data_IF_013339704221
#
_entry.id   IF_013339704221
#
_cell.length_a   1.000
_cell.length_b   1.000
_cell.length_c   1.000
_cell.angle_alpha   90.00
_cell.angle_beta   90.00
_cell.angle_gamma   90.00
#
_symmetry.space_group_name_H-M   'P 1'
#
loop_
_entity.id
_entity.type
_entity.pdbx_description
1 polymer ?
#
# COMPACT_ATOMS: atom_id res chain seq x y z
N UNK A 1 43.00 38.00 20.68
CA UNK A 1 42.23 38.04 19.18
C UNK A 1 42.05 36.21 19.33
N UNK A 2 42.48 35.72 19.95
CA UNK A 2 42.72 34.05 19.93
C UNK A 2 41.21 33.10 20.30
N UNK A 3 40.14 34.15 21.00
CA UNK A 3 38.64 33.91 21.84
C UNK A 3 37.55 33.60 20.18
N UNK A 4 37.82 34.00 19.84
CA UNK A 4 36.37 34.16 18.34
C UNK A 4 36.96 32.58 17.53
N UNK A 5 37.59 32.38 17.15
CA UNK A 5 37.63 31.28 16.81
C UNK A 5 37.93 29.43 16.96
N UNK A 6 37.97 29.70 17.86
CA UNK A 6 37.85 28.68 18.94
C UNK A 6 36.44 28.20 19.30
N UNK A 7 35.32 29.53 19.55
CA UNK A 7 34.08 29.54 19.85
C UNK A 7 32.92 29.24 18.64
N UNK A 8 33.68 29.51 17.74
CA UNK A 8 33.23 29.85 16.65
C UNK A 8 33.41 27.69 15.61
N UNK A 9 34.13 27.75 15.80
CA UNK A 9 34.63 25.94 15.77
C UNK A 9 34.18 24.41 16.28
N UNK A 10 33.59 25.47 17.61
CA UNK A 10 32.77 24.54 18.79
C UNK A 10 30.99 24.75 18.20
N UNK A 11 31.07 25.88 17.71
CA UNK A 11 29.25 26.07 17.09
C UNK A 11 29.50 25.53 15.58
N UNK A 12 30.05 25.59 14.89
CA UNK A 12 30.47 24.66 14.08
C UNK A 12 30.27 23.15 13.70
N UNK A 13 31.16 22.59 15.25
CA UNK A 13 31.37 21.02 15.38
C UNK A 13 29.53 20.71 15.89
N UNK A 14 29.09 21.73 16.72
CA UNK A 14 27.61 21.39 17.13
C UNK A 14 26.68 21.21 16.16
N UNK A 15 27.07 22.07 15.32
CA UNK A 15 25.75 22.23 14.23
C UNK A 15 25.75 20.78 13.16
N UNK A 16 27.41 21.04 12.54
CA UNK A 16 26.98 19.53 12.30
C UNK A 16 26.87 18.50 12.84
N UNK A 17 26.97 18.20 14.15
CA UNK A 17 26.74 16.64 15.15
C UNK A 17 25.02 16.87 14.96
N UNK A 18 24.64 17.54 15.29
CA UNK A 18 22.69 17.79 15.27
C UNK A 18 22.12 17.41 13.99
N UNK A 19 22.91 18.10 13.06
CA UNK A 19 22.18 17.63 11.73
C UNK A 19 22.33 16.57 11.56
N UNK A 20 24.00 15.90 11.50
CA UNK A 20 23.78 14.48 11.00
C UNK A 20 23.09 13.48 12.15
N UNK A 21 22.97 13.73 12.96
CA UNK A 21 21.95 13.25 13.95
C UNK A 21 20.19 13.35 13.09
N UNK A 22 20.04 14.46 13.30
CA UNK A 22 18.49 14.52 12.44
C UNK A 22 18.25 13.61 11.25
N UNK A 23 19.51 13.59 10.27
CA UNK A 23 19.64 12.94 8.96
C UNK A 23 19.29 11.18 8.60
N UNK A 24 20.62 11.07 10.05
CA UNK A 24 20.63 9.76 10.43
C UNK A 24 18.82 8.91 10.36
N UNK A 25 18.75 9.89 12.27
CA UNK A 25 17.20 9.36 12.58
C UNK A 25 16.05 9.30 11.61
N UNK A 26 16.47 10.16 10.61
CA UNK A 26 15.11 10.80 9.78
C UNK A 26 15.36 9.15 8.28
N UNK A 27 16.46 9.02 7.89
CA UNK A 27 16.35 7.50 7.15
C UNK A 27 15.85 6.45 7.70
N UNK A 28 16.37 6.42 8.75
CA UNK A 28 15.92 4.97 9.93
C UNK A 28 14.04 5.02 10.32
N UNK A 29 14.02 5.89 10.31
CA UNK A 29 12.36 6.19 10.22
C UNK A 29 11.91 6.16 8.50
N UNK A 30 11.82 6.17 8.23
CA UNK A 30 11.59 5.81 6.47
C UNK A 30 11.90 4.70 6.36
N UNK A 31 12.81 3.87 6.86
CA UNK A 31 12.90 2.21 6.50
C UNK A 31 12.10 1.57 7.68
N UNK A 32 11.79 1.95 8.56
CA UNK A 32 11.15 1.09 9.73
C UNK A 32 9.57 1.37 9.43
N UNK A 33 9.53 2.65 8.58
CA UNK A 33 8.00 2.97 8.20
C UNK A 33 7.56 1.68 7.00
N UNK A 34 8.20 1.53 5.98
CA UNK A 34 8.13 0.61 4.60
C UNK A 34 8.39 -0.74 4.76
N UNK A 35 9.10 -1.46 5.95
CA UNK A 35 8.96 -2.67 6.47
C UNK A 35 7.58 -2.77 7.20
N UNK A 36 6.95 -1.94 7.69
CA UNK A 36 5.98 -2.06 8.76
C UNK A 36 4.52 -1.79 7.29
N UNK A 37 4.85 -1.31 6.73
CA UNK A 37 3.55 -1.07 5.55
C UNK A 37 3.89 -2.18 4.85
N UNK A 38 4.75 -2.84 4.12
CA UNK A 38 4.73 -3.83 3.52
C UNK A 38 4.37 -5.20 4.50
N UNK A 39 4.46 -5.34 5.57
CA UNK A 39 3.92 -6.54 6.88
C UNK A 39 2.67 -6.30 6.66
N UNK A 40 2.07 -4.89 6.65
CA UNK A 40 0.90 -4.41 7.28
C UNK A 40 -0.33 -4.89 5.82
N UNK A 41 0.48 -4.68 4.76
CA UNK A 41 0.08 -5.29 3.32
C UNK A 41 -0.27 -6.98 3.18
N UNK A 42 0.99 -7.41 3.69
CA UNK A 42 1.42 -8.78 3.55
C UNK A 42 0.21 -10.03 4.64
N UNK A 43 0.11 -9.29 5.53
CA UNK A 43 -1.19 -9.73 6.98
C UNK A 43 -2.52 -9.21 6.18
N UNK A 44 -2.83 -8.49 5.58
CA UNK A 44 -4.30 -7.74 4.90
C UNK A 44 -4.72 -9.08 3.87
N UNK A 45 -3.26 -8.92 3.00
CA UNK A 45 -4.16 -9.77 1.63
C UNK A 45 -4.02 -11.13 2.43
N UNK A 46 -2.89 -11.66 3.06
CA UNK A 46 -3.14 -13.27 4.04
C UNK A 46 -4.27 -13.38 4.86
N UNK A 47 -4.85 -12.17 5.42
CA UNK A 47 -6.51 -12.51 5.85
C UNK A 47 -7.19 -12.49 5.10
N UNK A 48 -7.33 -12.11 3.45
CA UNK A 48 -8.60 -12.00 2.43
C UNK A 48 -8.47 -13.17 1.97
N UNK A 49 -7.07 -13.46 1.65
CA UNK A 49 -6.93 -15.47 1.20
C UNK A 49 -7.23 -16.18 1.65
N UNK A 50 -6.92 -16.38 3.63
CA UNK A 50 -7.23 -17.40 4.21
C UNK A 50 -8.63 -17.46 5.03
N UNK A 51 -9.29 -16.23 4.64
CA UNK A 51 -10.61 -16.08 5.30
C UNK A 51 -12.01 -16.70 3.49
N UNK A 52 -10.98 -15.94 2.70
CA UNK A 52 -11.90 -16.22 0.99
C UNK A 52 -12.97 -14.96 0.82
N UNK A 53 -12.88 -14.04 2.12
CA UNK A 53 -13.64 -12.70 2.21
C UNK A 53 -13.16 -11.66 2.48
N UNK A 54 -13.60 -10.40 1.41
CA UNK A 54 -13.32 -9.19 1.24
C UNK A 54 -14.45 -8.81 2.47
N UNK A 55 -14.53 -8.05 3.43
CA UNK A 55 -15.46 -7.08 4.10
C UNK A 55 -14.77 -5.49 4.07
N UNK A 56 -16.06 -4.86 4.64
CA UNK A 56 -16.15 -3.58 4.94
C UNK A 56 -14.76 -2.84 5.32
N UNK A 57 -14.97 -4.05 6.70
CA UNK A 57 -14.59 -3.64 8.26
C UNK A 57 -13.32 -3.88 7.69
N UNK A 58 -12.95 -4.57 7.39
CA UNK A 58 -11.26 -4.94 6.97
C UNK A 58 -10.90 -4.35 6.36
N UNK A 59 -11.71 -4.00 5.19
CA UNK A 59 -10.94 -2.75 4.38
C UNK A 59 -10.42 -1.14 5.45
N UNK A 60 -11.79 -1.13 5.88
CA UNK A 60 -11.64 0.08 6.90
C UNK A 60 -10.62 0.01 7.88
N UNK A 61 -10.29 -0.78 8.62
CA UNK A 61 -9.68 -1.45 9.42
C UNK A 61 -7.82 -1.14 9.05
N UNK A 62 -8.22 -1.80 7.69
CA UNK A 62 -6.50 -1.89 6.91
C UNK A 62 -6.43 -0.19 6.75
N UNK A 63 -7.16 0.59 5.96
CA UNK A 63 -6.80 1.85 5.69
C UNK A 63 -6.93 2.69 6.90
N UNK A 64 -7.70 2.64 8.04
CA UNK A 64 -7.08 3.24 9.23
C UNK A 64 -5.90 3.44 9.87
N UNK A 65 -5.11 2.05 9.96
CA UNK A 65 -3.89 1.32 10.41
C UNK A 65 -2.95 2.06 9.38
N UNK A 66 -3.12 1.71 8.14
CA UNK A 66 -1.65 2.58 7.57
C UNK A 66 -1.95 3.86 7.57
N UNK A 67 -2.69 4.93 7.94
CA UNK A 67 -2.99 6.07 7.85
C UNK A 67 -2.55 6.39 9.11
N UNK A 68 -2.64 5.48 10.19
CA UNK A 68 -2.25 6.02 11.59
C UNK A 68 -0.85 5.65 11.65
N UNK A 69 -0.10 4.08 11.00
CA UNK A 69 1.39 4.49 10.83
C UNK A 69 2.55 5.34 9.88
N UNK A 70 1.65 5.84 8.44
CA UNK A 70 2.45 6.84 7.74
C UNK A 70 2.63 8.09 7.84
N UNK A 71 1.11 8.49 8.97
CA UNK A 71 1.27 9.72 9.37
C UNK A 71 0.38 10.59 8.24
N UNK A 72 -0.12 10.20 6.73
CA UNK A 72 -0.35 10.61 5.76
C UNK A 72 -1.61 9.65 5.08
N UNK A 73 -2.41 9.68 4.19
CA UNK A 73 -3.38 8.84 3.29
C UNK A 73 -2.05 8.55 2.38
N UNK A 74 -2.29 6.97 2.34
CA UNK A 74 -1.61 6.12 1.48
C UNK A 74 -2.82 5.81 0.20
N UNK A 75 -2.39 5.75 -1.16
CA UNK A 75 -3.20 5.65 -2.21
C UNK A 75 -2.98 3.71 -1.97
N UNK A 76 -4.39 2.89 -1.86
CA UNK A 76 -5.03 2.23 -1.84
C UNK A 76 -5.27 1.24 -3.58
N UNK A 77 -4.40 0.26 -4.22
CA UNK A 77 -5.00 0.13 -5.07
C UNK A 77 -5.35 -1.75 -4.64
N UNK A 78 -6.31 -2.17 -5.12
CA UNK A 78 -7.03 -3.31 -4.84
C UNK A 78 -6.99 -4.11 -6.29
N UNK A 79 -6.61 -5.47 -6.39
CA UNK A 79 -6.87 -6.42 -7.47
C UNK A 79 -7.15 -7.80 -7.52
N UNK A 80 -8.41 -8.07 -8.08
CA UNK A 80 -9.12 -9.29 -7.88
C UNK A 80 -8.82 -10.15 -9.39
N UNK A 81 -8.28 -11.19 -9.12
CA UNK A 81 -8.14 -12.10 -10.41
C UNK A 81 -8.95 -13.24 -10.11
N UNK A 82 -10.15 -13.76 -10.47
CA UNK A 82 -11.12 -14.52 -10.70
C UNK A 82 -11.18 -15.53 -11.73
N UNK A 83 -11.11 -16.66 -10.90
CA UNK A 83 -10.82 -17.80 -12.12
C UNK A 83 -11.89 -17.90 -12.76
N UNK A 84 -12.11 -18.13 -13.95
CA UNK A 84 -13.08 -17.90 -14.69
C UNK A 84 -13.29 -20.08 -15.46
N UNK A 85 -14.38 -20.19 -14.33
CA UNK A 85 -14.44 -22.14 -14.36
C UNK A 85 -15.16 -21.96 -15.72
N UNK A 86 -15.38 -21.52 -16.73
CA UNK A 86 -16.08 -21.49 -17.95
C UNK A 86 -15.57 -20.76 -19.20
N UNK A 87 -14.37 -20.91 -19.47
CA UNK A 87 -13.32 -19.89 -20.26
C UNK A 87 -14.09 -20.26 -21.79
N UNK A 88 -14.45 -21.33 -22.12
CA UNK A 88 -14.75 -21.68 -23.56
C UNK A 88 -16.13 -20.92 -23.70
N UNK A 89 -16.90 -20.19 -23.41
CA UNK A 89 -18.29 -19.76 -23.48
C UNK A 89 -18.42 -18.19 -23.89
N UNK A 90 -17.13 -17.81 -23.67
CA UNK A 90 -16.68 -15.71 -23.92
C UNK A 90 -16.63 -16.04 -24.94
N UNK A 91 -16.92 -14.94 -25.86
CA UNK A 91 -16.73 -14.46 -26.97
C UNK A 91 -15.24 -13.61 -27.07
N UNK A 92 -14.88 -13.14 -26.05
CA UNK A 92 -13.65 -12.19 -25.39
C UNK A 92 -12.36 -12.78 -25.66
N UNK A 93 -12.43 -14.32 -25.40
CA UNK A 93 -11.20 -15.22 -25.42
C UNK A 93 -10.82 -15.82 -27.11
N UNK A 94 -11.53 -15.16 -28.08
CA UNK A 94 -11.12 -15.68 -29.22
C UNK A 94 -9.91 -16.54 -29.72
N UNK A 95 -8.54 -16.32 -29.32
CA UNK A 95 -7.55 -17.06 -29.25
C UNK A 95 -6.91 -17.68 -28.13
N UNK A 96 -8.38 -18.50 -27.11
CA UNK A 96 -7.53 -20.01 -26.54
C UNK A 96 -7.76 -21.03 -27.39
N UNK A 97 -6.66 -21.44 -27.81
CA UNK A 97 -5.75 -22.70 -28.37
C UNK A 97 -5.89 -23.88 -27.65
N UNK A 98 -5.86 -23.49 -26.32
CA UNK A 98 -5.28 -24.48 -25.65
C UNK A 98 -6.10 -25.47 -24.33
N UNK A 99 -6.82 -26.66 -24.47
CA UNK A 99 -7.59 -27.07 -23.34
C UNK A 99 -7.27 -27.16 -22.17
N UNK A 100 -8.16 -26.68 -20.78
CA UNK A 100 -7.26 -26.95 -19.93
C UNK A 100 -6.17 -25.61 -19.05
N UNK A 101 -6.49 -24.61 -20.16
CA UNK A 101 -5.29 -23.55 -19.12
C UNK A 101 -6.56 -22.56 -18.52
N UNK A 102 -6.45 -22.25 -17.63
CA UNK A 102 -7.16 -21.25 -16.53
C UNK A 102 -6.75 -20.09 -17.06
N UNK A 103 -8.08 -18.96 -17.08
CA UNK A 103 -7.94 -17.78 -17.33
C UNK A 103 -8.93 -17.13 -16.18
N UNK A 104 -7.90 -16.13 -16.32
CA UNK A 104 -8.04 -15.33 -14.81
C UNK A 104 -9.09 -14.09 -15.77
N UNK A 105 -10.33 -13.54 -15.16
CA UNK A 105 -11.32 -12.33 -14.96
C UNK A 105 -10.15 -11.05 -13.84
N UNK A 106 -9.54 -10.17 -14.19
CA UNK A 106 -9.11 -9.10 -13.34
C UNK A 106 -10.52 -8.54 -12.80
N UNK A 107 -10.59 -8.07 -11.71
CA UNK A 107 -11.33 -6.86 -11.61
C UNK A 107 -10.36 -6.16 -10.28
N UNK A 108 -10.37 -4.79 -10.75
CA UNK A 108 -9.91 -3.75 -10.07
C UNK A 108 -10.38 -3.14 -8.86
N UNK A 109 -9.98 -2.07 -7.81
CA UNK A 109 -10.64 -1.97 -6.78
C UNK A 109 -11.78 -0.74 -7.33
N UNK A 110 -11.84 0.07 -8.13
CA UNK A 110 -13.42 0.46 -8.93
C UNK A 110 -14.18 -0.72 -9.08
N UNK A 111 -14.26 -1.61 -9.28
CA UNK A 111 -15.35 -2.65 -8.74
C UNK A 111 -15.46 -3.38 -7.68
N UNK A 112 -14.25 -3.94 -7.16
CA UNK A 112 -14.35 -4.33 -5.43
C UNK A 112 -14.90 -3.70 -4.65
N UNK A 113 -14.44 -2.17 -4.63
CA UNK A 113 -14.85 -1.16 -3.10
C UNK A 113 -16.40 -1.25 -3.44
N UNK A 114 -17.18 -0.58 -4.48
CA UNK A 114 -18.57 -0.75 -4.59
C UNK A 114 -19.31 -2.07 -3.79
N UNK A 115 -18.51 -3.11 -4.04
CA UNK A 115 -19.35 -4.39 -3.68
C UNK A 115 -19.32 -4.55 -1.93
N UNK A 116 -18.10 -3.98 -1.72
CA UNK A 116 -18.45 -4.09 -0.31
C UNK A 116 -18.89 -2.81 0.66
N UNK A 117 -19.20 -2.16 -0.48
CA UNK A 117 -19.97 -0.84 -0.06
C UNK A 117 -18.90 0.39 0.44
N UNK A 118 -18.46 0.63 -0.47
CA UNK A 118 -16.96 1.55 0.04
C UNK A 118 -17.62 2.44 -1.25
N UNK A 119 -17.30 3.60 -1.01
CA UNK A 119 -17.58 4.62 -2.06
C UNK A 119 -16.44 4.92 -2.93
N UNK A 120 -16.07 4.65 -4.47
CA UNK A 120 -14.94 5.77 -5.12
C UNK A 120 -15.20 6.56 -5.50
N UNK A 121 -14.47 7.67 -5.60
CA UNK A 121 -14.59 8.92 -5.88
C UNK A 121 -16.01 9.49 -5.38
N UNK A 122 -17.15 10.42 -6.32
CA UNK A 122 -18.24 11.13 -6.11
C UNK A 122 -18.96 10.10 -6.02
N UNK A 123 -19.31 8.74 -5.85
CA UNK A 123 -20.27 8.17 -6.21
C UNK A 123 -20.82 7.43 -5.27
N UNK A 124 -22.36 7.32 -4.98
CA UNK A 124 -22.53 6.90 -3.73
C UNK A 124 -23.29 5.60 -3.68
N UNK A 125 -22.48 4.50 -3.10
CA UNK A 125 -22.46 3.37 -3.38
C UNK A 125 -23.96 2.69 -2.32
N UNK A 126 -25.26 2.57 -3.07
CA UNK A 126 -26.05 1.92 -2.21
C UNK A 126 -26.10 -0.05 -2.43
N UNK A 127 -25.44 -0.61 -1.24
CA UNK A 127 -25.32 -1.70 -1.01
C UNK A 127 -25.58 -2.08 -0.25
N UNK A 128 -26.39 -3.19 0.16
CA UNK A 128 -26.49 -4.33 1.71
C UNK A 128 -25.31 -4.78 1.58
N UNK A 129 -24.52 -5.09 0.44
CA UNK A 129 -23.37 -6.37 0.48
C UNK A 129 -22.61 -5.74 1.43
N UNK A 130 -21.98 -6.26 2.99
CA UNK A 130 -20.82 -5.50 3.31
C UNK A 130 -19.63 -6.48 3.27
N UNK A 131 -19.73 -7.16 2.16
CA UNK A 131 -18.40 -8.67 2.18
C UNK A 131 -18.56 -9.18 0.75
N UNK A 132 -17.62 -9.27 0.07
CA UNK A 132 -17.26 -9.68 -1.04
C UNK A 132 -16.97 -11.45 -0.86
N UNK A 133 -17.26 -12.56 -1.44
CA UNK A 133 -16.51 -13.23 -1.36
C UNK A 133 -15.99 -14.19 -2.88
N UNK A 134 -14.54 -14.53 -2.15
CA UNK A 134 -13.38 -15.35 -3.36
C UNK A 134 -14.10 -16.87 -2.93
N UNK A 135 -13.35 -17.56 -4.20
CA UNK A 135 -13.46 -18.92 -4.20
C UNK A 135 -11.84 -19.28 -4.12
N UNK A 136 -11.92 -20.85 -3.79
CA UNK A 136 -10.56 -21.21 -4.21
C UNK A 136 -9.82 -21.08 -5.42
N UNK A 137 -8.18 -20.89 -5.78
CA UNK A 137 -8.33 -20.39 -6.77
C UNK A 137 -8.30 -18.97 -7.40
N UNK A 138 -8.66 -18.43 -6.94
CA UNK A 138 -8.80 -16.61 -6.95
C UNK A 138 -7.69 -15.82 -6.28
N UNK A 139 -7.21 -15.01 -6.78
CA UNK A 139 -6.03 -14.26 -6.41
C UNK A 139 -6.65 -12.95 -6.00
N UNK A 140 -5.81 -12.70 -4.74
CA UNK A 140 -6.17 -11.58 -3.98
C UNK A 140 -4.70 -10.73 -4.09
N UNK A 141 -4.86 -9.38 -4.54
CA UNK A 141 -3.64 -8.56 -4.29
C UNK A 141 -4.24 -6.91 -3.96
N UNK A 142 -3.26 -6.80 -3.62
CA UNK A 142 -3.34 -5.17 -2.74
C UNK A 142 -1.82 -4.28 -3.13
N UNK A 143 -1.69 -3.53 -3.33
CA UNK A 143 -0.33 -2.48 -3.28
C UNK A 143 -0.98 -1.28 -2.77
N UNK A 144 -0.33 -0.46 -2.14
CA UNK A 144 -0.09 0.76 -1.31
C UNK A 144 1.29 1.91 -1.94
N UNK A 145 0.86 2.89 -1.89
CA UNK A 145 1.82 3.56 -2.47
C UNK A 145 1.53 5.00 -1.30
N UNK A 146 2.69 5.64 -0.89
CA UNK A 146 3.32 6.94 -0.34
C UNK A 146 3.69 8.17 -0.95
N UNK A 147 3.73 9.22 -1.41
CA UNK A 147 4.06 9.94 -2.26
C UNK A 147 5.05 10.28 -1.65
N UNK A 148 4.49 10.71 -0.07
CA UNK A 148 5.29 11.62 0.68
C UNK A 148 5.83 11.00 2.06
N UNK A 149 6.82 11.02 2.85
CA UNK A 149 7.55 11.14 3.83
C UNK A 149 7.63 11.66 4.93
N UNK A 150 7.08 12.09 5.76
CA UNK A 150 7.75 13.21 7.31
C UNK A 150 8.88 13.38 7.45
N UNK A 151 9.91 12.28 7.03
CA UNK A 151 11.54 12.73 6.89
C UNK A 151 12.17 13.34 5.72
N UNK A 152 10.99 13.22 4.65
CA UNK A 152 11.79 13.99 3.40
C UNK A 152 11.08 15.28 3.63
N UNK A 153 9.85 15.78 4.01
CA UNK A 153 9.54 17.28 4.55
C UNK A 153 10.38 18.01 5.07
N UNK A 154 11.32 17.42 6.26
CA UNK A 154 11.81 17.53 7.25
C UNK A 154 13.20 18.01 6.64
N UNK A 155 13.71 17.22 5.79
CA UNK A 155 15.13 16.74 4.75
C UNK A 155 15.07 18.22 4.04
N UNK A 156 14.04 18.24 3.08
CA UNK A 156 13.76 19.11 2.11
C UNK A 156 13.52 20.73 2.55
N UNK A 157 12.63 21.22 3.77
CA UNK A 157 12.85 22.09 4.55
C UNK A 157 14.05 22.84 5.15
N UNK A 158 14.90 22.06 5.72
CA UNK A 158 16.09 22.09 6.50
C UNK A 158 17.38 22.44 5.05
N UNK A 159 17.35 21.78 3.93
CA UNK A 159 18.47 21.41 3.61
C UNK A 159 18.15 22.21 2.23
N UNK A 160 16.99 22.32 1.98
CA UNK A 160 16.25 23.35 0.46
C UNK A 160 16.87 22.61 -0.92
N UNK A 161 16.76 20.80 -0.56
CA UNK A 161 17.72 20.20 -0.96
C UNK A 161 16.35 19.68 -2.19
N UNK A 162 16.17 20.37 -3.59
CA UNK A 162 15.11 19.89 -4.01
C UNK A 162 15.45 18.62 -4.87
N UNK A 163 16.30 18.20 -4.90
CA UNK A 163 16.52 16.54 -5.64
C UNK A 163 16.88 15.55 -4.86
N UNK A 164 16.36 15.50 -3.31
CA UNK A 164 16.13 14.65 -2.58
C UNK A 164 15.27 13.41 -3.76
N UNK A 165 15.32 12.44 -3.93
CA UNK A 165 14.27 11.65 -4.70
C UNK A 165 13.37 11.31 -3.95
N UNK A 166 11.96 11.82 -4.26
CA UNK A 166 10.86 11.19 -3.53
C UNK A 166 11.02 9.87 -3.16
N UNK A 167 11.02 9.32 -1.73
CA UNK A 167 11.25 7.91 -1.61
C UNK A 167 9.39 7.64 -1.09
N UNK A 168 9.11 6.83 -2.19
CA UNK A 168 7.84 7.02 -2.05
C UNK A 168 7.90 5.75 -1.46
N UNK A 169 7.16 5.48 -0.35
CA UNK A 169 6.47 3.85 0.82
C UNK A 169 5.34 3.31 -0.42
N UNK A 170 6.18 2.16 -0.69
CA UNK A 170 5.65 1.28 -1.93
C UNK A 170 5.62 0.01 -1.43
N UNK A 171 4.53 -0.42 -1.20
CA UNK A 171 4.05 -2.43 -0.49
C UNK A 171 3.47 -2.70 -1.72
N UNK A 172 3.61 -4.26 -1.54
CA UNK A 172 2.59 -4.83 -2.68
C UNK A 172 2.74 -6.13 -2.21
N UNK A 173 1.69 -7.03 -2.00
CA UNK A 173 1.19 -8.49 -1.81
C UNK A 173 0.38 -9.16 -2.48
N UNK A 174 -0.08 -10.36 -2.92
CA UNK A 174 -0.76 -10.95 -3.43
C UNK A 174 -0.78 -12.64 -2.90
N UNK A 175 -1.78 -12.84 -2.54
CA UNK A 175 -2.13 -14.38 -2.00
C UNK A 175 -3.39 -15.18 -3.05
N UNK A 176 -3.31 -16.37 -2.94
CA UNK A 176 -4.42 -17.05 -3.90
C UNK A 176 -5.25 -17.64 -2.49
N UNK A 177 -6.85 -17.14 -2.59
CA UNK A 177 -7.41 -18.09 -1.93
C UNK A 177 -7.69 -19.79 -1.62
N UNK A 178 -7.52 -20.21 -1.16
CA UNK A 178 -7.62 -21.71 -0.23
C UNK A 178 -9.00 -22.27 -0.01
N UNK A 179 -9.95 -21.03 0.32
CA UNK A 179 -11.01 -21.46 1.06
C UNK A 179 -12.13 -20.91 0.54
N UNK A 180 -13.47 -21.43 0.70
CA UNK A 180 -14.39 -20.63 0.30
C UNK A 180 -14.94 -19.75 1.01
N UNK A 181 -15.35 -18.13 0.83
CA UNK A 181 -15.46 -17.14 1.80
C UNK A 181 -17.35 -17.71 2.39
N UNK A 182 -17.07 -17.43 3.45
CA UNK A 182 -18.46 -17.75 3.86
C UNK A 182 -19.36 -16.79 4.43
#
# INVERSE_FOLDING_TARGET
MAGNSTTSVIIILLFVLTAGTIVTLGTRVDNVSQQEVQKMVDDFVAEVANTGTLTRSQYQTFQNQLNAKTGKNCDIALEAQILDENPGKKTAQANYTKIGENVYVVYKDTQILPQIGVAVGNETVQTSNEKYTFKPGDIFSCSVTSEDSAAQDLKSSIFNYSNAGEQTISASGSAMCTVYGQ
#
